data_IF_944850852166
#
_entry.id   IF_944850852166
#
_cell.length_a   1.000
_cell.length_b   1.000
_cell.length_c   1.000
_cell.angle_alpha   90.00
_cell.angle_beta   90.00
_cell.angle_gamma   90.00
#
_symmetry.space_group_name_H-M   'P 1'
#
loop_
_entity.id
_entity.type
_entity.pdbx_description
1 polymer ?
#
# COMPACT_ATOMS: atom_id res chain seq x y z
N UNK A 1 -5.62 -17.45 9.19
CA UNK A 1 -4.82 -16.24 10.24
C UNK A 1 -3.99 -17.15 11.13
N UNK A 2 -3.08 -17.90 10.78
CA UNK A 2 -2.04 -18.95 11.56
C UNK A 2 -0.56 -18.80 11.55
N UNK A 3 -0.44 -18.31 10.88
CA UNK A 3 1.48 -18.26 10.80
C UNK A 3 2.34 -17.10 11.79
N UNK A 4 0.82 -16.52 12.68
CA UNK A 4 1.65 -15.26 13.48
C UNK A 4 2.18 -14.14 12.96
N UNK A 5 2.45 -14.20 11.50
CA UNK A 5 2.99 -12.66 10.82
C UNK A 5 1.97 -11.75 10.56
N UNK A 6 1.08 -11.64 11.39
CA UNK A 6 0.06 -10.48 11.44
C UNK A 6 0.32 -9.86 13.05
N UNK A 7 0.12 -8.67 13.11
CA UNK A 7 0.23 -7.94 14.11
C UNK A 7 -1.38 -8.11 14.76
N UNK A 8 -1.32 -8.57 16.22
CA UNK A 8 -3.04 -8.75 17.01
C UNK A 8 -3.84 -7.54 16.60
N UNK A 9 -4.67 -7.60 15.78
CA UNK A 9 -5.59 -7.04 15.79
C UNK A 9 -7.20 -7.81 15.10
N UNK A 10 -8.67 -6.96 15.36
CA UNK A 10 -9.41 -7.67 14.96
C UNK A 10 -9.29 -7.43 13.23
N UNK A 11 -10.05 -8.02 12.46
CA UNK A 11 -9.72 -8.71 10.77
C UNK A 11 -10.52 -7.68 10.50
N UNK A 12 -11.73 -6.69 11.29
CA UNK A 12 -12.16 -5.49 10.39
C UNK A 12 -11.02 -4.49 10.53
N UNK A 13 -10.37 -4.16 11.34
CA UNK A 13 -9.22 -3.15 11.71
C UNK A 13 -8.23 -3.93 10.44
N UNK A 14 -7.95 -4.92 10.28
CA UNK A 14 -6.76 -5.59 8.93
C UNK A 14 -7.82 -5.32 7.36
N UNK A 15 -9.07 -5.36 7.39
CA UNK A 15 -9.30 -4.82 6.24
C UNK A 15 -9.05 -3.67 5.80
N UNK A 16 -9.70 -2.46 6.74
CA UNK A 16 -9.73 -1.23 6.85
C UNK A 16 -8.34 -0.94 6.37
N UNK A 17 -7.34 -1.30 7.09
CA UNK A 17 -5.55 -1.12 6.99
C UNK A 17 -5.39 -1.14 5.42
N UNK A 18 -5.64 -2.59 4.87
CA UNK A 18 -4.90 -2.72 3.72
C UNK A 18 -5.39 -2.47 2.55
N UNK A 19 -7.24 -1.66 2.47
CA UNK A 19 -7.57 -0.73 1.89
C UNK A 19 -7.24 0.24 1.48
N UNK A 20 -6.80 1.09 2.99
CA UNK A 20 -6.35 2.90 3.03
C UNK A 20 -4.91 2.43 2.59
N UNK A 21 -4.12 1.49 2.89
CA UNK A 21 -2.59 1.36 1.67
C UNK A 21 -2.75 1.20 0.11
N UNK A 22 -3.59 0.37 -0.01
CA UNK A 22 -4.02 0.42 -1.75
C UNK A 22 -5.12 1.74 -1.98
N UNK A 23 -6.20 2.21 -1.74
CA UNK A 23 -6.81 3.13 -2.30
C UNK A 23 -5.72 4.73 -2.67
N UNK A 24 -4.65 4.81 -1.84
CA UNK A 24 -3.96 5.87 -1.86
C UNK A 24 -3.43 6.02 -3.72
N UNK A 25 -2.58 5.57 -4.23
CA UNK A 25 -2.40 5.41 -5.60
C UNK A 25 -4.15 5.05 -6.33
N UNK A 26 -4.73 4.49 -6.12
CA UNK A 26 -5.41 4.89 -7.23
C UNK A 26 -6.38 6.03 -7.01
N UNK A 27 -7.19 6.63 -6.26
CA UNK A 27 -8.24 7.65 -5.93
C UNK A 27 -7.14 8.85 -6.16
N UNK A 28 -5.51 9.29 -5.68
CA UNK A 28 -5.07 10.39 -5.73
C UNK A 28 -3.72 10.17 -6.90
N UNK A 29 -3.75 8.93 -7.39
CA UNK A 29 -2.43 8.78 -8.35
C UNK A 29 -2.05 10.10 -9.85
N UNK A 30 -3.35 10.79 -10.04
CA UNK A 30 -3.30 12.01 -11.06
C UNK A 30 -2.48 12.78 -10.54
N UNK A 31 -2.85 12.72 -9.20
CA UNK A 31 -2.72 14.29 -8.10
C UNK A 31 -1.16 13.86 -7.68
N UNK A 32 -0.57 13.00 -7.35
CA UNK A 32 0.60 12.61 -6.85
C UNK A 32 2.16 12.59 -7.88
N UNK A 33 1.37 12.17 -9.53
CA UNK A 33 2.33 12.18 -10.46
C UNK A 33 2.30 13.97 -10.96
N UNK A 34 1.53 14.86 -10.71
CA UNK A 34 1.88 16.13 -10.67
C UNK A 34 2.52 16.48 -9.69
N UNK A 35 2.06 16.64 -8.21
CA UNK A 35 2.74 17.14 -7.37
C UNK A 35 4.26 16.72 -6.92
N UNK A 36 4.31 15.43 -7.21
CA UNK A 36 5.94 14.91 -7.36
C UNK A 36 6.65 15.15 -8.89
N UNK A 37 5.86 15.61 -9.56
CA UNK A 37 6.35 15.99 -11.25
C UNK A 37 7.11 14.42 -11.43
N UNK A 38 6.11 13.25 -11.60
CA UNK A 38 6.49 11.92 -12.19
C UNK A 38 6.26 12.18 -13.33
N UNK A 39 6.78 11.38 -14.38
CA UNK A 39 6.47 10.37 -15.56
C UNK A 39 5.92 9.41 -14.85
N UNK A 40 4.77 8.96 -15.89
CA UNK A 40 4.21 7.88 -15.94
C UNK A 40 5.05 6.67 -15.50
N UNK A 41 6.10 7.14 -16.04
CA UNK A 41 6.93 4.90 -16.16
C UNK A 41 7.62 5.45 -14.47
N UNK A 42 7.95 6.45 -14.18
CA UNK A 42 8.36 6.38 -12.86
C UNK A 42 7.15 6.30 -11.88
N UNK A 43 5.84 6.46 -12.12
CA UNK A 43 4.56 6.16 -11.26
C UNK A 43 4.71 5.22 -10.91
N UNK A 44 5.04 4.23 -11.71
CA UNK A 44 4.14 2.59 -12.55
C UNK A 44 5.35 2.51 -11.52
N UNK A 45 6.83 2.02 -12.13
CA UNK A 45 8.02 1.84 -11.39
C UNK A 45 7.01 1.91 -9.59
N UNK A 46 7.37 2.82 -9.28
CA UNK A 46 7.15 3.54 -7.98
C UNK A 46 5.64 2.56 -7.19
N UNK A 47 4.69 2.29 -7.76
CA UNK A 47 3.62 1.42 -7.72
C UNK A 47 3.99 -0.11 -7.64
N UNK A 48 5.11 -0.48 -8.24
CA UNK A 48 5.23 -1.96 -8.47
C UNK A 48 6.13 -2.07 -7.25
N UNK A 49 7.16 -1.56 -7.03
CA UNK A 49 7.77 -1.46 -5.45
C UNK A 49 6.82 -1.20 -4.05
N UNK A 50 5.82 -0.41 -4.10
CA UNK A 50 5.01 -0.26 -3.29
C UNK A 50 4.15 -1.49 -2.98
N UNK A 51 4.24 -2.79 -3.23
CA UNK A 51 3.55 -3.53 -3.30
C UNK A 51 4.47 -4.44 -1.84
N UNK A 52 5.65 -4.29 -2.16
CA UNK A 52 6.90 -5.18 -1.07
C UNK A 52 6.48 -4.03 0.50
N UNK A 53 6.21 -2.64 0.25
CA UNK A 53 6.43 -1.79 1.63
C UNK A 53 4.65 -2.63 2.17
N UNK A 54 3.84 -2.66 1.22
CA UNK A 54 2.41 -2.85 1.74
C UNK A 54 2.50 -4.16 2.22
N UNK A 55 3.02 -5.18 1.88
CA UNK A 55 3.54 -6.42 2.34
C UNK A 55 4.43 -6.05 3.82
N UNK A 56 5.20 -5.70 4.20
CA UNK A 56 6.33 -5.77 5.07
C UNK A 56 5.12 -4.60 5.97
N UNK A 57 4.65 -3.95 6.13
CA UNK A 57 3.89 -3.20 6.96
C UNK A 57 2.39 -3.76 7.08
N UNK A 58 2.16 -4.92 6.40
CA UNK A 58 0.72 -5.50 7.09
C UNK A 58 1.02 -6.92 7.43
N UNK A 59 2.64 -7.36 7.44
CA UNK A 59 2.99 -9.24 7.67
C UNK A 59 4.06 -8.30 8.89
N UNK A 60 3.96 -8.67 9.60
CA UNK A 60 5.24 -8.62 10.80
C UNK A 60 6.35 -9.84 10.21
N UNK A 61 7.32 -9.90 9.92
CA UNK A 61 8.29 -11.30 9.36
C UNK A 61 8.22 -12.37 10.66
#
# INVERSE_FOLDING_TARGET
>A
MGKGNIKKMSPQQFFINFIALMSGPVCFGTMYKKMLNMSDRQYKQIINERKEIILGMLFSK
#
